data_IF_349496032682
#
_entry.id   IF_349496032682
#
_cell.length_a   1.000
_cell.length_b   1.000
_cell.length_c   1.000
_cell.angle_alpha   90.00
_cell.angle_beta   90.00
_cell.angle_gamma   90.00
#
_symmetry.space_group_name_H-M   'P 1'
#
loop_
_entity.id
_entity.type
_entity.pdbx_description
1 polymer ?
#
# COMPACT_ATOMS: atom_id res chain seq x y z
N UNK A 1 -19.62 12.52 0.51
CA UNK A 1 -19.18 11.37 0.63
C UNK A 1 -18.05 10.90 -0.16
N UNK A 2 -18.48 10.97 -1.45
CA UNK A 2 -17.94 10.43 -2.66
C UNK A 2 -16.73 11.46 -3.41
N UNK A 3 -16.24 12.23 -2.60
CA UNK A 3 -15.10 13.23 -2.87
C UNK A 3 -14.33 12.77 -1.72
N UNK A 4 -14.88 12.17 -0.58
CA UNK A 4 -13.95 11.58 0.70
C UNK A 4 -13.34 10.28 0.39
N UNK A 5 -14.54 9.45 -0.47
CA UNK A 5 -14.43 8.07 -0.96
C UNK A 5 -12.98 8.06 -2.07
N UNK A 6 -13.21 8.71 -3.21
CA UNK A 6 -12.51 9.08 -4.23
C UNK A 6 -10.85 9.16 -3.37
N UNK A 7 -10.65 10.72 -2.58
CA UNK A 7 -9.42 10.80 -2.13
C UNK A 7 -9.10 9.81 -1.17
N UNK A 8 -9.72 9.22 0.05
CA UNK A 8 -8.93 7.79 0.34
C UNK A 8 -8.32 6.74 -0.50
N UNK A 9 -9.46 6.35 -1.82
CA UNK A 9 -9.04 5.51 -2.49
C UNK A 9 -7.62 5.79 -3.89
N UNK A 10 -7.47 7.34 -3.74
CA UNK A 10 -6.25 7.39 -4.38
C UNK A 10 -4.92 7.82 -3.50
N UNK A 11 -5.44 8.26 -1.83
CA UNK A 11 -4.12 8.11 -0.98
C UNK A 11 -3.80 6.26 -0.93
N UNK A 12 -4.86 5.74 -0.73
CA UNK A 12 -4.43 4.36 -0.62
C UNK A 12 -3.60 3.50 -1.58
N UNK A 13 -4.09 4.04 -2.89
CA UNK A 13 -3.27 3.54 -4.22
C UNK A 13 -1.92 4.24 -3.82
N UNK A 14 -1.67 5.58 -3.88
CA UNK A 14 -0.46 5.95 -3.92
C UNK A 14 0.49 5.33 -2.52
N UNK A 15 -0.42 5.60 -1.57
CA UNK A 15 0.74 4.96 -0.44
C UNK A 15 1.55 3.50 -1.04
N UNK A 16 0.65 2.55 -0.99
CA UNK A 16 0.72 1.41 -1.46
C UNK A 16 1.79 1.25 -2.65
N UNK A 17 1.65 1.96 -3.66
CA UNK A 17 2.85 2.06 -4.89
C UNK A 17 4.08 3.08 -3.96
N UNK A 18 3.82 3.66 -3.74
CA UNK A 18 4.82 4.23 -3.00
C UNK A 18 6.03 3.29 -2.15
N UNK A 19 5.08 2.46 -1.17
CA UNK A 19 5.89 0.89 -0.33
C UNK A 19 6.91 0.26 -1.30
N UNK A 20 6.40 -0.19 -2.64
CA UNK A 20 6.89 -0.75 -3.62
C UNK A 20 8.09 -0.14 -4.27
N UNK A 21 7.86 1.01 -4.45
CA UNK A 21 8.89 2.17 -5.68
C UNK A 21 10.41 2.29 -4.26
N UNK A 22 10.04 2.17 -3.03
CA UNK A 22 10.95 2.40 -1.74
C UNK A 22 11.62 1.27 -1.75
N UNK A 23 10.70 -0.21 -1.91
CA UNK A 23 11.23 -1.14 -1.58
C UNK A 23 10.23 -1.17 0.58
N UNK A 24 9.38 -0.41 0.84
CA UNK A 24 9.39 -0.27 2.31
C UNK A 24 10.21 0.83 2.93
N UNK A 25 11.14 1.58 2.50
CA UNK A 25 11.85 2.53 2.75
C UNK A 25 11.24 3.75 3.32
N UNK A 26 10.67 3.75 4.71
CA UNK A 26 10.18 4.71 5.40
C UNK A 26 10.65 5.76 5.02
N UNK A 27 11.63 6.03 5.19
CA UNK A 27 12.41 7.49 4.97
C UNK A 27 12.47 8.26 3.97
N UNK A 28 11.75 7.71 2.63
CA UNK A 28 11.68 8.13 1.73
C UNK A 28 10.44 8.36 1.45
N UNK A 29 9.59 8.19 2.10
CA UNK A 29 7.78 8.08 2.24
C UNK A 29 7.39 9.76 2.29
N UNK A 30 6.56 10.32 1.54
CA UNK A 30 6.21 11.60 1.64
C UNK A 30 4.86 11.25 2.40
N UNK A 31 4.07 10.30 2.87
CA UNK A 31 3.36 10.14 3.62
C UNK A 31 3.33 9.90 5.14
N UNK A 32 4.31 10.32 6.38
CA UNK A 32 5.22 10.05 7.16
C UNK A 32 4.32 10.50 8.12
N UNK A 33 3.16 11.84 7.79
CA UNK A 33 2.28 12.11 8.31
C UNK A 33 0.58 11.40 8.90
N UNK A 34 0.55 10.52 7.90
CA UNK A 34 -0.67 9.61 7.23
C UNK A 34 -0.43 8.38 7.96
N UNK A 35 0.66 7.85 7.83
CA UNK A 35 1.05 6.45 8.22
C UNK A 35 2.00 5.88 9.04
N UNK A 36 2.40 5.29 9.81
CA UNK A 36 3.30 4.95 10.90
C UNK A 36 4.19 3.99 10.00
N UNK A 37 5.66 3.97 10.62
CA UNK A 37 6.57 3.18 9.89
C UNK A 37 6.48 1.61 9.92
N UNK A 38 5.66 0.91 10.97
CA UNK A 38 5.18 -0.10 11.04
C UNK A 38 4.85 -0.77 10.21
N UNK A 39 3.33 -0.38 9.38
CA UNK A 39 2.13 -0.15 8.84
C UNK A 39 3.15 0.09 8.19
N UNK A 40 3.56 0.83 7.46
CA UNK A 40 4.29 1.20 6.00
C UNK A 40 4.74 -0.12 4.97
N UNK A 41 5.86 -0.52 6.56
CA UNK A 41 7.20 -1.46 5.66
C UNK A 41 6.14 -2.67 5.50
N UNK A 42 5.15 -2.95 5.94
CA UNK A 42 4.14 -4.04 6.19
C UNK A 42 3.39 -3.88 4.91
N UNK A 43 3.19 -2.62 3.96
CA UNK A 43 2.36 -2.29 3.10
C UNK A 43 2.69 -3.43 1.49
N UNK A 44 4.19 -3.43 1.53
CA UNK A 44 4.39 -3.74 0.26
C UNK A 44 4.70 -5.93 0.12
N UNK A 45 4.70 -6.86 -0.43
CA UNK A 45 4.78 -7.92 -0.79
C UNK A 45 6.02 -8.71 -0.04
N UNK A 46 6.82 -7.92 -0.09
CA UNK A 46 8.64 -8.48 0.20
C UNK A 46 8.66 -7.70 1.92
N UNK A 47 8.06 -6.75 2.76
CA UNK A 47 7.48 -6.43 3.82
C UNK A 47 9.02 -6.18 4.31
N UNK A 48 8.81 -5.79 5.66
CA UNK A 48 10.20 -5.63 6.11
C UNK A 48 11.56 -6.29 6.08
N UNK A 49 12.56 -5.75 6.08
CA UNK A 49 13.86 -6.56 5.36
C UNK A 49 13.73 -6.90 3.86
N UNK A 50 12.77 -6.59 2.97
CA UNK A 50 12.93 -6.96 1.81
C UNK A 50 14.09 -6.44 0.89
N UNK A 51 13.61 -4.97 1.37
CA UNK A 51 14.95 -3.99 0.42
C UNK A 51 16.21 -4.65 0.65
N UNK A 52 16.54 -5.28 1.08
CA UNK A 52 18.42 -5.53 2.00
C UNK A 52 18.51 -6.32 0.38
N UNK A 53 17.52 -7.11 0.12
CA UNK A 53 17.41 -8.45 -1.06
C UNK A 53 16.89 -7.36 -2.53
N UNK A 54 16.81 -6.09 -2.74
CA UNK A 54 16.20 -5.46 -3.64
C UNK A 54 17.03 -6.20 -5.11
N UNK A 55 18.26 -6.24 -4.75
CA UNK A 55 19.16 -5.97 -5.86
C UNK A 55 19.00 -8.16 -6.36
N UNK A 56 18.06 -8.66 -5.78
CA UNK A 56 17.88 -10.01 -6.18
C UNK A 56 16.13 -9.88 -6.86
N UNK A 57 16.00 -8.95 -6.64
CA UNK A 57 14.19 -9.05 -6.70
C UNK A 57 13.54 -7.48 -7.59
N UNK A 58 13.28 -7.35 -8.91
CA UNK A 58 12.45 -6.64 -9.07
C UNK A 58 11.14 -6.89 -8.89
N UNK A 59 10.06 -5.50 -8.53
CA UNK A 59 8.75 -5.69 -8.31
C UNK A 59 8.13 -4.86 -9.27
N UNK A 60 7.23 -4.77 -9.77
CA UNK A 60 6.37 -4.01 -10.44
C UNK A 60 4.86 -4.26 -9.98
N UNK A 61 4.18 -3.04 -9.89
CA UNK A 61 2.62 -3.09 -8.95
C UNK A 61 2.08 -2.69 -10.62
N UNK A 62 1.01 -3.68 -11.26
CA UNK A 62 0.13 -3.55 -12.18
C UNK A 62 -0.26 -2.35 -12.41
N UNK A 63 -0.59 -1.20 -13.51
CA UNK A 63 -1.77 -0.26 -13.72
C UNK A 63 -3.05 -0.66 -13.78
N UNK A 64 -3.51 -1.89 -13.49
CA UNK A 64 -4.58 -2.37 -13.57
C UNK A 64 -5.37 -2.57 -12.53
N UNK A 65 -4.76 -1.85 -11.43
CA UNK A 65 -5.38 -2.18 -10.07
C UNK A 65 -6.41 -1.23 -9.69
N UNK A 66 -7.62 -1.81 -8.96
CA UNK A 66 -8.72 -0.92 -7.63
C UNK A 66 -8.82 -0.94 -6.85
N UNK A 67 -8.86 0.57 -6.05
CA UNK A 67 -9.35 0.48 -4.96
C UNK A 67 -10.79 1.09 -4.89
N UNK A 68 -11.32 0.43 -3.77
CA UNK A 68 -12.38 0.60 -3.31
C UNK A 68 -12.31 0.71 -2.13
N UNK A 69 -13.31 2.17 -1.96
CA UNK A 69 -13.43 2.68 -0.48
C UNK A 69 -14.71 2.85 0.05
N UNK A 70 -14.90 2.20 1.69
CA UNK A 70 -16.28 2.20 2.24
C UNK A 70 -16.03 3.27 3.15
N UNK A 71 -17.06 4.15 3.44
CA UNK A 71 -17.26 5.07 4.87
C UNK A 71 -18.08 4.49 5.82
N UNK A 72 -17.88 4.20 7.11
CA UNK A 72 -18.65 3.47 7.87
C UNK A 72 -18.93 4.77 8.71
N UNK A 73 -19.24 5.04 9.61
CA UNK A 73 -19.31 6.32 10.20
C UNK A 73 -18.53 7.98 9.37
N UNK A 74 -18.79 8.62 10.25
CA UNK A 74 -18.27 9.91 9.91
C UNK A 74 -16.48 10.10 9.95
N UNK A 75 -16.34 9.13 10.89
CA UNK A 75 -14.56 9.52 11.20
C UNK A 75 -13.88 7.82 10.81
N UNK A 76 -14.30 6.75 10.28
CA UNK A 76 -13.89 5.99 10.23
C UNK A 76 -13.97 5.17 8.59
N UNK A 77 -13.12 4.37 7.87
CA UNK A 77 -13.24 3.92 6.02
C UNK A 77 -12.46 2.68 6.37
N UNK A 78 -12.76 2.34 5.10
CA UNK A 78 -12.22 1.26 4.77
C UNK A 78 -11.68 1.04 3.40
N UNK A 79 -10.41 0.90 3.37
CA UNK A 79 -10.05 0.70 0.90
C UNK A 79 -9.31 -0.58 1.07
N UNK A 80 -10.06 -1.22 0.33
CA UNK A 80 -9.51 -2.51 -0.41
C UNK A 80 -8.98 -2.45 -1.84
N UNK A 81 -7.79 -2.47 -1.72
CA UNK A 81 -6.66 -2.33 -2.74
C UNK A 81 -6.37 -3.98 -3.65
N UNK A 82 -6.79 -4.26 -5.04
CA UNK A 82 -6.75 -5.79 -5.43
C UNK A 82 -6.02 -5.26 -6.95
N UNK A 83 -4.44 -5.83 -6.66
CA UNK A 83 -3.35 -5.56 -7.18
C UNK A 83 -2.73 -6.90 -8.04
N UNK A 84 -1.78 -6.48 -9.40
CA UNK A 84 -1.25 -7.40 -9.74
C UNK A 84 0.53 -7.22 -9.32
N UNK A 85 1.13 -8.01 -9.03
CA UNK A 85 2.26 -8.12 -8.69
C UNK A 85 3.23 -8.66 -10.04
N UNK A 86 4.44 -7.92 -10.49
CA UNK A 86 5.20 -9.03 -11.34
C UNK A 86 6.85 -8.74 -11.02
N UNK A 87 7.24 -9.54 -10.78
CA UNK A 87 8.54 -9.53 -10.17
C UNK A 87 9.43 -10.49 -11.16
N UNK A 88 10.49 -10.02 -11.10
CA UNK A 88 11.99 -11.05 -11.40
C UNK A 88 12.73 -11.55 -10.64
N UNK A 89 13.75 -12.50 -10.36
CA UNK A 89 14.29 -12.65 -9.49
C UNK A 89 15.96 -12.93 -9.99
N UNK A 90 17.14 -12.07 -9.60
CA UNK A 90 17.89 -11.90 -10.04
C UNK A 90 19.02 -13.57 -10.42
N UNK A 91 19.17 -13.53 -11.67
CA UNK A 91 19.72 -15.05 -12.17
C UNK A 91 18.66 -16.04 -12.94
N UNK A 92 17.31 -15.97 -12.41
CA UNK A 92 16.27 -16.60 -13.11
C UNK A 92 15.70 -15.41 -14.38
N UNK A 93 15.10 -16.65 -15.41
CA UNK A 93 14.85 -16.03 -16.74
C UNK A 93 13.46 -15.88 -17.02
N UNK A 94 13.13 -14.31 -17.09
CA UNK A 94 11.33 -14.49 -17.02
C UNK A 94 11.00 -13.93 -16.08
N UNK A 95 9.91 -13.66 -16.04
CA UNK A 95 8.66 -13.25 -14.57
C UNK A 95 7.82 -13.50 -13.80
N UNK A 96 7.54 -13.60 -12.61
CA UNK A 96 7.09 -14.36 -12.01
C UNK A 96 5.43 -13.30 -11.85
N UNK A 97 4.30 -13.80 -11.62
CA UNK A 97 3.16 -12.72 -11.82
C UNK A 97 2.32 -13.31 -10.10
N UNK A 98 1.83 -12.19 -9.68
CA UNK A 98 1.01 -12.87 -8.64
C UNK A 98 -0.15 -11.80 -7.99
N UNK A 99 -1.31 -11.97 -7.72
CA UNK A 99 -2.01 -11.12 -7.38
C UNK A 99 -2.14 -10.83 -5.73
N UNK A 100 -2.58 -9.96 -5.07
CA UNK A 100 -2.78 -9.29 -3.86
C UNK A 100 -4.13 -8.54 -3.73
N UNK A 101 -4.48 -8.58 -2.45
CA UNK A 101 -5.40 -7.52 -1.82
C UNK A 101 -4.86 -7.38 -0.47
N UNK A 102 -4.99 -6.18 -0.07
CA UNK A 102 -4.94 -5.42 0.75
C UNK A 102 -6.12 -4.86 1.39
N UNK A 103 -6.20 -4.50 2.64
CA UNK A 103 -7.28 -3.70 2.84
C UNK A 103 -6.45 -2.46 3.97
N UNK A 104 -6.95 -1.58 4.28
CA UNK A 104 -6.40 -0.09 4.67
C UNK A 104 -7.57 0.66 5.33
N UNK A 105 -7.54 0.37 6.67
CA UNK A 105 -7.94 0.88 7.65
C UNK A 105 -7.72 2.61 8.16
N UNK A 106 -8.83 3.62 7.65
CA UNK A 106 -8.79 5.07 7.81
C UNK A 106 -9.29 5.11 9.17
N UNK A 107 -8.62 6.21 10.02
CA UNK A 107 -9.55 6.54 10.95
C UNK A 107 -9.26 8.32 10.56
N UNK A 108 -10.34 9.07 10.70
CA UNK A 108 -10.49 10.62 10.94
C UNK A 108 -9.95 11.24 12.29
N UNK A 109 -9.00 11.83 12.51
CA UNK A 109 -8.74 12.32 13.52
C UNK A 109 -8.99 13.78 14.40
N UNK A 110 -8.61 14.07 15.47
CA UNK A 110 -9.28 15.40 15.59
C UNK A 110 -8.78 16.55 15.07
N UNK A 111 -7.61 16.58 14.53
CA UNK A 111 -6.77 17.28 13.62
C UNK A 111 -7.73 17.78 12.10
N UNK A 112 -8.55 16.56 12.07
CA UNK A 112 -9.58 16.82 10.68
C UNK A 112 -8.47 16.38 9.66
N UNK A 113 -7.63 15.18 10.22
CA UNK A 113 -6.54 14.35 8.92
C UNK A 113 -6.69 12.85 9.06
N UNK A 114 -7.19 12.16 8.00
CA UNK A 114 -7.87 10.80 7.63
C UNK A 114 -6.35 10.00 7.86
N UNK A 115 -6.26 9.73 9.05
CA UNK A 115 -4.55 8.67 8.49
C UNK A 115 -5.01 6.79 8.81
N UNK A 116 -4.39 6.30 8.39
CA UNK A 116 -3.72 4.96 8.11
C UNK A 116 -4.00 4.09 9.72
N UNK A 117 -4.90 3.44 10.29
CA UNK A 117 -5.27 2.98 11.36
C UNK A 117 -4.56 1.49 11.48
N UNK A 118 -4.47 0.84 10.66
CA UNK A 118 -4.01 -0.51 10.17
C UNK A 118 -4.65 -0.86 8.72
N UNK A 119 -3.31 -2.13 8.30
CA UNK A 119 -3.59 -2.76 7.25
C UNK A 119 -3.48 -3.56 7.46
N UNK A 120 -4.28 -4.54 6.38
CA UNK A 120 -4.45 -5.95 6.32
C UNK A 120 -4.18 -6.75 4.89
N UNK A 121 -3.28 -7.71 4.59
CA UNK A 121 -2.73 -8.50 3.75
C UNK A 121 -2.81 -9.57 3.64
N UNK A 122 -3.95 -10.53 3.24
CA UNK A 122 -4.30 -12.03 3.87
C UNK A 122 -3.09 -12.75 2.91
N UNK A 123 -2.65 -13.67 3.32
CA UNK A 123 -1.77 -14.25 2.40
C UNK A 123 -2.51 -15.03 0.60
#
# INVERSE_FOLDING_TARGET
MIKISNYLSDLTYDIVQESYDTYGDYSKSKYQDIVSENIYSSMNYLRSGSYDNRDEFIIYVSNQSKVNTLIFFLDTAESKYTYEIKFSIKGEEGYSYGKSTCTVQWKLDDDNVWRVSDFDSPP
#
